data_IF_040393936795
#
_entry.id   IF_040393936795
#
_cell.length_a   1.000
_cell.length_b   1.000
_cell.length_c   1.000
_cell.angle_alpha   90.00
_cell.angle_beta   90.00
_cell.angle_gamma   90.00
#
_symmetry.space_group_name_H-M   'P 1'
#
loop_
_entity.id
_entity.type
_entity.pdbx_description
1 polymer ?
#
# COMPACT_ATOMS: atom_id res chain seq x y z
N UNK A 1 21.67 11.91 -5.63
CA UNK A 1 21.71 10.48 -4.20
C UNK A 1 20.14 10.89 -3.37
N UNK A 2 19.76 12.54 -3.17
CA UNK A 2 18.79 12.83 -2.35
C UNK A 2 17.39 11.99 -2.48
N UNK A 3 16.82 11.86 -4.21
CA UNK A 3 15.66 11.50 -4.03
C UNK A 3 15.92 9.79 -3.42
N UNK A 4 16.70 9.10 -3.67
CA UNK A 4 16.54 7.65 -3.45
C UNK A 4 16.53 7.25 -2.18
N UNK A 5 16.93 8.46 -0.91
CA UNK A 5 16.77 8.16 0.72
C UNK A 5 15.66 8.65 0.68
N UNK A 6 15.01 9.53 0.38
CA UNK A 6 12.93 9.39 0.46
C UNK A 6 12.27 8.05 -0.03
N UNK A 7 12.64 8.13 -1.27
CA UNK A 7 11.47 6.89 -1.60
C UNK A 7 12.00 5.63 -0.59
N UNK A 8 12.63 5.74 -0.42
CA UNK A 8 13.13 4.48 0.66
C UNK A 8 12.54 4.28 2.14
N UNK A 9 12.30 5.54 2.25
CA UNK A 9 11.43 6.04 4.05
C UNK A 9 10.16 5.53 3.35
N UNK A 10 9.18 5.63 2.48
CA UNK A 10 7.94 4.82 2.19
C UNK A 10 8.04 3.59 1.86
N UNK A 11 9.09 3.17 1.25
CA UNK A 11 9.32 1.34 1.22
C UNK A 11 9.34 0.76 2.89
N UNK A 12 10.05 1.64 3.46
CA UNK A 12 10.59 0.83 5.15
C UNK A 12 9.09 1.31 5.46
N UNK A 13 8.00 1.99 5.45
CA UNK A 13 6.65 2.66 6.13
C UNK A 13 6.14 1.15 5.84
N UNK A 14 5.85 0.95 4.43
CA UNK A 14 5.55 -0.19 3.91
C UNK A 14 5.52 -1.59 4.07
N UNK A 15 7.12 -1.77 4.14
CA UNK A 15 7.01 -3.30 4.59
C UNK A 15 6.96 -3.34 6.20
N UNK A 16 7.24 -2.41 6.95
CA UNK A 16 6.83 -2.69 8.50
C UNK A 16 5.59 -2.75 8.82
N UNK A 17 4.68 -2.28 8.17
CA UNK A 17 3.27 -2.81 8.39
C UNK A 17 2.91 -4.54 7.45
N UNK A 18 3.23 -4.13 6.41
CA UNK A 18 3.32 -5.95 5.95
C UNK A 18 3.81 -6.99 6.61
N UNK A 19 5.24 -6.44 7.14
CA UNK A 19 5.70 -7.92 7.97
C UNK A 19 4.70 -7.71 9.23
N UNK A 20 3.78 -6.90 10.16
CA UNK A 20 3.35 -6.65 10.88
C UNK A 20 2.19 -7.28 10.93
N UNK A 21 1.45 -7.40 9.30
CA UNK A 21 0.24 -7.82 9.14
C UNK A 21 0.71 -9.47 8.82
N UNK A 22 1.61 -9.86 8.23
CA UNK A 22 2.15 -11.60 7.44
C UNK A 22 2.51 -12.33 9.18
N UNK A 23 2.76 -11.54 10.18
CA UNK A 23 3.17 -11.69 11.73
C UNK A 23 1.85 -12.45 12.14
N UNK A 24 1.27 -11.06 12.23
CA UNK A 24 -0.35 -11.85 12.72
C UNK A 24 -1.14 -12.61 11.92
N UNK A 25 -1.16 -13.10 10.77
CA UNK A 25 -1.42 -13.80 9.92
C UNK A 25 -0.68 -15.59 10.46
N UNK A 26 0.42 -15.53 10.56
CA UNK A 26 1.01 -16.30 10.82
C UNK A 26 0.47 -17.22 12.45
N UNK A 27 0.67 -16.23 13.22
CA UNK A 27 0.21 -16.44 14.69
C UNK A 27 -1.57 -16.82 14.72
N UNK A 28 -2.23 -16.29 13.26
CA UNK A 28 -3.52 -16.73 14.08
C UNK A 28 -3.65 -17.91 13.35
N UNK A 29 -3.13 -18.58 11.99
CA UNK A 29 -2.88 -19.56 11.64
C UNK A 29 -2.28 -20.78 11.90
N UNK A 30 -0.85 -21.06 13.15
CA UNK A 30 -0.17 -21.33 13.57
C UNK A 30 -0.58 -22.06 15.06
N UNK A 31 -0.87 -20.60 15.76
CA UNK A 31 -1.79 -21.14 16.96
C UNK A 31 -2.76 -21.93 17.29
N UNK A 32 -4.15 -22.00 16.18
CA UNK A 32 -4.76 -23.20 15.84
C UNK A 32 -4.41 -24.35 16.46
N UNK A 33 -3.56 -24.49 14.80
CA UNK A 33 -2.96 -25.38 14.28
C UNK A 33 -2.18 -26.57 15.69
N UNK A 34 -1.20 -25.59 16.00
CA UNK A 34 -0.77 -25.99 17.08
C UNK A 34 -1.32 -27.01 18.08
N UNK A 35 -2.58 -26.15 18.53
CA UNK A 35 -3.45 -26.21 19.89
C UNK A 35 -3.76 -27.29 19.19
N UNK A 36 -4.83 -27.70 17.95
CA UNK A 36 -5.28 -28.62 17.80
C UNK A 36 -4.31 -29.74 17.64
N UNK A 37 -3.17 -29.76 16.93
CA UNK A 37 -1.95 -31.18 16.65
C UNK A 37 -1.85 -31.69 18.91
N UNK A 38 -1.82 -30.65 19.76
CA UNK A 38 -1.69 -31.35 21.08
C UNK A 38 -2.98 -31.61 21.30
N UNK A 39 -3.82 -31.98 20.76
CA UNK A 39 -5.36 -32.51 21.62
C UNK A 39 -5.48 -33.90 20.89
N UNK A 40 -4.96 -34.10 19.91
CA UNK A 40 -5.76 -34.99 18.77
C UNK A 40 -4.64 -36.25 18.54
N UNK A 41 -3.41 -36.23 19.22
CA UNK A 41 -2.14 -36.98 18.45
C UNK A 41 -2.20 -37.14 17.29
N UNK A 42 -2.70 -36.47 16.35
CA UNK A 42 -2.71 -36.15 14.88
C UNK A 42 -1.30 -35.43 14.14
N UNK A 43 -0.32 -36.45 14.27
CA UNK A 43 0.94 -35.94 13.89
C UNK A 43 0.61 -36.25 12.45
N UNK A 44 0.02 -35.21 11.16
CA UNK A 44 -0.21 -35.52 9.85
C UNK A 44 1.26 -36.02 9.38
N UNK A 45 1.39 -37.27 9.23
CA UNK A 45 1.86 -37.83 8.33
C UNK A 45 2.25 -37.01 7.23
N UNK A 46 1.33 -36.29 6.72
CA UNK A 46 1.58 -35.39 5.47
C UNK A 46 1.98 -34.14 5.86
N UNK A 47 3.65 -34.14 5.62
CA UNK A 47 4.92 -33.06 5.55
C UNK A 47 4.07 -31.93 4.97
N UNK A 48 3.19 -31.86 4.04
CA UNK A 48 2.53 -30.96 3.58
C UNK A 48 2.21 -29.54 4.23
N UNK A 49 1.11 -30.10 5.61
CA UNK A 49 0.83 -29.01 6.42
C UNK A 49 2.09 -28.14 7.19
N UNK A 50 2.85 -28.83 7.09
CA UNK A 50 4.09 -27.97 7.65
C UNK A 50 4.77 -26.95 7.16
N UNK A 51 4.47 -27.13 5.55
CA UNK A 51 4.55 -26.12 4.38
C UNK A 51 4.16 -24.92 3.88
N UNK A 52 2.80 -25.08 4.54
CA UNK A 52 1.72 -23.82 3.75
C UNK A 52 2.21 -22.55 5.08
N UNK A 53 2.82 -22.41 6.24
CA UNK A 53 3.16 -21.68 6.41
C UNK A 53 4.31 -20.95 5.44
N UNK A 54 5.47 -21.64 5.21
CA UNK A 54 6.37 -20.79 4.25
C UNK A 54 6.32 -20.51 3.14
N UNK A 55 5.11 -21.40 2.77
CA UNK A 55 4.59 -21.11 1.25
C UNK A 55 3.87 -19.57 1.27
N UNK A 56 3.09 -19.29 2.01
CA UNK A 56 1.97 -18.01 2.66
C UNK A 56 3.28 -17.40 2.61
N UNK A 57 4.07 -17.19 4.03
CA UNK A 57 5.03 -15.95 3.81
C UNK A 57 6.11 -15.77 3.04
N UNK A 58 6.61 -16.53 2.22
CA UNK A 58 7.52 -16.14 0.42
C UNK A 58 6.29 -15.60 -0.36
N UNK A 59 4.88 -16.21 -0.38
CA UNK A 59 4.35 -15.43 -0.88
C UNK A 59 4.02 -14.29 -0.26
N UNK A 60 3.60 -13.28 0.51
CA UNK A 60 3.47 -12.18 1.21
C UNK A 60 4.98 -11.16 0.95
N UNK A 61 5.86 -12.14 1.23
CA UNK A 61 7.33 -11.26 0.69
C UNK A 61 7.31 -11.13 -0.69
N UNK A 62 7.27 -11.67 -1.76
CA UNK A 62 7.06 -12.03 -2.83
C UNK A 62 6.16 -10.70 -3.52
N UNK A 63 5.20 -10.52 -2.92
CA UNK A 63 3.96 -9.74 -3.92
C UNK A 63 4.50 -8.36 -2.76
N UNK A 64 4.88 -7.98 -1.82
CA UNK A 64 5.72 -7.00 -0.57
C UNK A 64 6.58 -6.24 -1.93
N UNK A 65 7.42 -7.64 -2.19
CA UNK A 65 8.39 -6.93 -3.39
C UNK A 65 8.27 -6.36 -4.96
N UNK A 66 7.00 -7.23 -5.30
CA UNK A 66 6.35 -6.16 -6.56
C UNK A 66 5.79 -4.95 -6.54
N UNK A 67 4.91 -4.95 -5.17
CA UNK A 67 4.81 -3.22 -5.02
C UNK A 67 6.14 -2.71 -4.90
N UNK A 68 6.69 -3.04 -4.21
CA UNK A 68 7.88 -1.88 -4.12
C UNK A 68 8.88 -1.67 -5.33
N UNK A 69 8.94 -3.05 -6.45
CA UNK A 69 9.47 -2.33 -7.72
C UNK A 69 8.31 -1.46 -8.83
N UNK A 70 6.95 -2.05 -8.13
CA UNK A 70 6.12 -0.91 -9.07
C UNK A 70 5.90 0.18 -8.47
N UNK A 71 5.86 0.64 -7.17
CA UNK A 71 6.14 1.66 -6.50
C UNK A 71 7.29 2.94 -7.35
N UNK A 72 8.95 2.10 -6.96
CA UNK A 72 10.10 3.13 -7.94
C UNK A 72 9.88 3.20 -9.33
N UNK A 73 9.05 2.08 -9.91
CA UNK A 73 9.22 1.80 -11.79
C UNK A 73 8.15 3.58 -11.71
N UNK A 74 7.40 3.68 -10.98
CA UNK A 74 6.19 4.88 -11.26
C UNK A 74 6.52 6.31 -10.91
N UNK A 75 7.26 6.27 -9.67
CA UNK A 75 7.99 7.73 -9.38
C UNK A 75 9.55 7.59 -10.80
N UNK A 76 10.12 6.68 -11.62
CA UNK A 76 11.70 6.88 -12.31
C UNK A 76 10.38 7.45 -13.21
N UNK A 77 9.10 6.89 -13.86
CA UNK A 77 8.61 7.17 -15.12
C UNK A 77 7.76 8.29 -14.90
N UNK A 78 7.21 8.83 -13.77
CA UNK A 78 7.20 10.82 -13.49
C UNK A 78 8.44 11.59 -13.89
N UNK A 79 9.50 10.80 -13.21
CA UNK A 79 10.95 12.06 -13.02
C UNK A 79 10.91 12.21 -14.12
N UNK A 80 11.19 11.19 -15.27
CA UNK A 80 12.01 11.30 -16.66
C UNK A 80 10.49 12.02 -17.44
N UNK A 81 8.97 12.02 -17.30
CA UNK A 81 8.13 12.49 -18.27
C UNK A 81 8.00 13.92 -17.94
N UNK A 82 8.62 14.70 -17.12
CA UNK A 82 7.97 15.77 -16.25
C UNK A 82 9.22 16.54 -15.96
N UNK A 83 10.32 15.83 -16.08
CA UNK A 83 11.93 16.38 -15.70
C UNK A 83 11.80 16.86 -14.62
N UNK A 84 11.84 15.93 -13.20
CA UNK A 84 11.67 16.62 -12.14
C UNK A 84 11.90 15.45 -11.24
N UNK A 85 12.56 16.08 -9.83
CA UNK A 85 12.82 14.92 -8.77
C UNK A 85 11.86 14.52 -8.02
N UNK A 86 11.76 13.91 -7.62
CA UNK A 86 10.58 13.23 -6.71
C UNK A 86 10.94 13.95 -4.94
N UNK A 87 10.31 14.87 -4.71
CA UNK A 87 10.50 15.16 -3.79
C UNK A 87 9.21 14.99 -2.40
N UNK A 88 9.25 14.72 -0.86
CA UNK A 88 8.44 14.61 -0.40
C UNK A 88 8.29 15.82 0.72
N UNK A 89 9.12 16.89 0.18
CA UNK A 89 9.31 18.49 1.08
C UNK A 89 7.35 18.97 1.51
N UNK A 90 7.20 18.84 2.82
CA UNK A 90 6.41 19.23 3.89
C UNK A 90 4.70 18.21 3.58
N UNK A 91 5.55 17.17 3.15
CA UNK A 91 4.66 15.62 3.26
C UNK A 91 3.69 15.95 4.69
N UNK A 92 1.67 15.69 4.64
CA UNK A 92 1.82 16.00 5.27
C UNK A 92 0.88 14.25 5.72
N UNK A 93 1.06 13.51 6.48
CA UNK A 93 0.14 12.72 6.80
C UNK A 93 -1.11 12.56 7.05
N UNK A 94 -1.57 11.68 5.72
CA UNK A 94 -3.23 11.66 5.78
C UNK A 94 -3.89 10.54 6.65
N UNK A 95 -3.55 9.80 6.12
CA UNK A 95 -3.80 8.29 7.00
C UNK A 95 -2.77 7.45 6.52
N UNK A 96 -3.13 6.13 7.39
CA UNK A 96 -1.79 4.98 7.65
C UNK A 96 -0.74 4.85 6.95
N UNK A 97 -1.05 4.60 5.72
CA UNK A 97 -0.20 5.19 4.27
C UNK A 97 -0.26 6.00 3.41
N UNK A 98 -0.88 7.21 3.72
CA UNK A 98 -1.64 8.23 2.72
C UNK A 98 -0.75 9.50 2.77
N UNK A 99 0.22 9.90 2.04
CA UNK A 99 0.82 11.71 2.36
C UNK A 99 0.85 11.92 0.87
N UNK A 100 0.44 13.39 1.42
CA UNK A 100 0.71 14.64 0.49
C UNK A 100 1.52 15.62 0.68
N UNK A 101 2.20 15.75 -0.36
CA UNK A 101 3.39 16.51 -0.39
C UNK A 101 2.66 18.06 -1.52
N UNK A 102 3.49 19.20 -1.47
CA UNK A 102 3.51 19.65 -2.60
C UNK A 102 3.29 19.33 -3.29
N UNK A 103 3.56 18.59 -4.45
CA UNK A 103 3.61 18.12 -5.68
C UNK A 103 3.29 16.38 -5.92
N UNK A 104 2.71 15.90 -4.47
CA UNK A 104 3.04 14.68 -4.78
C UNK A 104 1.69 14.03 -3.70
N UNK A 105 1.35 12.88 -4.27
CA UNK A 105 -0.09 12.05 -3.58
C UNK A 105 0.88 10.74 -3.35
N UNK A 106 1.27 10.57 -2.08
CA UNK A 106 2.09 9.51 -2.19
C UNK A 106 1.12 8.11 -1.48
N UNK A 107 0.89 7.06 -1.86
CA UNK A 107 0.41 6.02 -1.21
C UNK A 107 1.67 5.18 -1.10
N UNK A 108 2.28 5.35 0.14
CA UNK A 108 3.49 4.43 0.78
C UNK A 108 3.53 2.66 0.61
N UNK A 109 4.37 2.81 -0.13
CA UNK A 109 5.02 1.56 -1.23
C UNK A 109 4.24 0.86 -2.28
N UNK A 110 2.84 1.65 -2.49
CA UNK A 110 2.28 1.32 -3.79
C UNK A 110 2.23 2.15 -4.73
N UNK A 111 2.08 3.08 -4.78
CA UNK A 111 1.79 3.97 -5.66
C UNK A 111 1.91 5.72 -5.19
N UNK A 112 2.73 6.56 -5.98
CA UNK A 112 2.91 7.92 -6.17
C UNK A 112 2.45 8.53 -7.49
N UNK A 113 2.00 9.78 -7.42
CA UNK A 113 1.28 10.25 -8.18
C UNK A 113 1.75 11.81 -8.01
N UNK A 114 2.35 12.48 -9.32
CA UNK A 114 2.64 14.04 -9.44
C UNK A 114 1.43 14.35 -9.98
N UNK A 115 1.44 15.45 -9.08
CA UNK A 115 0.09 16.22 -9.57
C UNK A 115 -0.50 16.46 -10.48
N UNK A 116 0.56 17.04 -11.62
CA UNK A 116 0.44 16.97 -13.08
C UNK A 116 -0.30 15.92 -13.92
N UNK A 117 0.65 14.51 -13.66
CA UNK A 117 0.25 13.05 -14.24
C UNK A 117 -0.93 13.07 -13.69
N UNK A 118 -1.78 13.78 -12.56
CA UNK A 118 -3.28 13.23 -12.35
C UNK A 118 -3.72 13.71 -13.49
N UNK A 119 -4.88 13.11 -13.85
CA UNK A 119 -6.08 13.79 -14.69
C UNK A 119 -7.31 14.39 -14.30
N UNK A 120 -7.75 13.45 -13.29
CA UNK A 120 -9.08 13.21 -12.34
C UNK A 120 -9.16 12.69 -11.25
N UNK A 121 -9.62 13.06 -10.33
CA UNK A 121 -10.47 12.32 -9.03
C UNK A 121 -11.51 12.64 -8.52
N UNK A 122 -11.96 11.17 -8.61
CA UNK A 122 -13.21 10.86 -8.74
C UNK A 122 -13.53 9.96 -6.92
N UNK A 123 -14.38 10.48 -6.31
CA UNK A 123 -14.19 9.56 -5.26
C UNK A 123 -16.71 8.83 -5.34
N UNK A 124 -16.23 7.53 -4.46
CA UNK A 124 -17.52 6.95 -4.50
C UNK A 124 -17.33 6.39 -3.03
N UNK A 125 -18.72 7.08 -2.25
CA UNK A 125 -18.89 6.25 -0.94
C UNK A 125 -19.90 4.81 -1.27
N UNK A 126 -19.02 4.06 -0.33
CA UNK A 126 -19.45 2.80 -0.56
C UNK A 126 -20.09 1.98 0.99
N UNK A 127 -21.18 1.52 0.73
CA UNK A 127 -21.53 1.11 2.12
C UNK A 127 -21.70 -0.40 2.17
N UNK A 128 -20.74 -0.77 3.21
CA UNK A 128 -20.83 -2.39 3.54
C UNK A 128 -21.26 -2.25 5.14
N UNK A 129 -21.40 -4.10 5.41
CA UNK A 129 -21.74 -4.48 6.55
C UNK A 129 -20.88 -4.11 7.48
N UNK A 130 -19.85 -3.41 8.04
CA UNK A 130 -19.29 -3.00 8.84
C UNK A 130 -18.98 -1.34 8.70
N UNK A 131 -19.56 -0.59 7.81
CA UNK A 131 -20.18 0.60 7.98
C UNK A 131 -19.73 1.67 6.49
N UNK A 132 -19.61 2.78 5.90
CA UNK A 132 -19.50 3.20 5.13
C UNK A 132 -17.85 3.29 5.11
N UNK A 133 -17.19 3.31 3.53
CA UNK A 133 -16.05 3.72 3.12
C UNK A 133 -15.89 4.70 2.28
N UNK A 134 -14.67 5.70 1.91
CA UNK A 134 -15.15 6.11 0.42
C UNK A 134 -13.84 5.40 -0.09
N UNK A 135 -13.96 4.97 -1.13
CA UNK A 135 -12.95 4.95 -2.60
C UNK A 135 -13.12 6.29 -3.09
N UNK A 136 -11.50 5.93 -3.54
CA UNK A 136 -11.27 7.39 -4.20
C UNK A 136 -10.53 6.53 -5.49
N UNK A 137 -10.91 6.63 -6.96
CA UNK A 137 -10.26 6.57 -8.02
C UNK A 137 -9.87 8.06 -8.67
N UNK A 138 -8.45 7.79 -8.50
CA UNK A 138 -7.29 8.79 -9.52
C UNK A 138 -6.83 7.93 -11.14
N UNK A 139 -7.77 9.05 -11.67
CA UNK A 139 -7.15 8.72 -13.25
C UNK A 139 -5.80 9.36 -13.64
N UNK A 140 -4.95 9.47 -13.90
CA UNK A 140 -3.58 9.79 -14.75
C UNK A 140 -3.91 10.40 -16.13
N UNK A 141 -2.87 10.82 -16.59
CA UNK A 141 -2.95 11.47 -18.07
C UNK A 141 -2.67 10.12 -18.79
N UNK A 142 -2.20 9.64 -18.55
CA UNK A 142 -1.60 7.88 -19.59
C UNK A 142 -3.38 7.33 -19.31
N UNK A 143 -4.66 7.65 -19.26
CA UNK A 143 -5.54 6.95 -19.12
C UNK A 143 -5.70 5.94 -17.84
N UNK A 144 -4.64 5.49 -17.42
CA UNK A 144 -4.65 4.21 -16.17
C UNK A 144 -5.60 4.99 -14.95
N UNK A 145 -6.44 3.71 -14.26
CA UNK A 145 -7.10 3.99 -13.14
C UNK A 145 -6.36 3.43 -11.74
N UNK A 146 -6.14 4.10 -11.25
CA UNK A 146 -6.00 3.84 -9.66
C UNK A 146 -6.82 3.97 -8.08
N UNK A 147 -6.69 3.08 -7.51
CA UNK A 147 -8.02 2.53 -6.64
C UNK A 147 -7.34 3.16 -5.09
N UNK A 148 -7.42 3.96 -4.83
CA UNK A 148 -7.12 4.43 -2.75
C UNK A 148 -8.26 4.19 -2.43
N UNK A 149 -8.46 3.34 -0.90
CA UNK A 149 -9.45 3.48 0.12
C UNK A 149 -8.79 4.48 1.11
N UNK A 150 -9.76 5.26 1.12
CA UNK A 150 -9.62 6.84 1.93
C UNK A 150 -10.79 6.53 2.58
N UNK A 151 -10.58 6.40 4.39
CA UNK A 151 -11.39 6.61 5.36
C UNK A 151 -12.47 7.84 5.58
N UNK A 152 -11.39 9.18 5.20
CA UNK A 152 -12.40 10.24 5.85
C UNK A 152 -12.47 11.12 4.64
N UNK A 153 -13.60 11.58 4.73
CA UNK A 153 -14.35 12.67 4.02
C UNK A 153 -13.52 14.01 3.54
N UNK A 154 -12.76 14.06 4.69
CA UNK A 154 -12.35 15.41 4.87
C UNK A 154 -11.20 15.45 4.29
N UNK A 155 -9.70 13.75 4.38
CA UNK A 155 -8.89 13.49 3.07
C UNK A 155 -9.03 13.85 2.17
N UNK A 156 -10.26 13.11 1.23
CA UNK A 156 -10.66 13.49 0.01
C UNK A 156 -10.91 15.03 -0.42
N UNK A 157 -11.53 15.64 -0.14
CA UNK A 157 -11.31 17.09 0.37
C UNK A 157 -10.31 17.84 -0.16
N UNK A 158 -8.88 17.31 0.83
CA UNK A 158 -7.89 17.97 1.20
C UNK A 158 -7.10 17.86 -0.46
N UNK A 159 -7.64 16.36 -0.66
CA UNK A 159 -6.56 15.87 -1.95
C UNK A 159 -7.23 16.80 -3.03
N UNK A 160 -8.21 16.61 -3.51
CA UNK A 160 -9.24 17.96 -4.20
C UNK A 160 -8.99 19.11 -3.97
N UNK A 161 -9.02 19.57 -3.22
CA UNK A 161 -8.18 20.83 -3.16
C UNK A 161 -6.58 21.26 -3.87
N UNK A 162 -5.63 20.17 -3.47
CA UNK A 162 -4.80 20.17 -3.81
C UNK A 162 -4.23 19.84 -4.80
N UNK A 163 -5.33 19.22 -5.41
CA UNK A 163 -5.08 18.91 -6.95
C UNK A 163 -5.52 20.11 -8.16
N UNK A 164 -6.36 21.30 -7.31
CA UNK A 164 -6.74 22.36 -8.22
C UNK A 164 -5.96 23.39 -7.40
N UNK A 165 -5.15 23.57 -6.59
CA UNK A 165 -4.32 24.96 -6.52
C UNK A 165 -2.99 24.68 -7.62
#
# INVERSE_FOLDING_TARGET
>A
MLGVARVEKYIKIYHKRNVKLALLCAVIVFVPLFVVSLFYDVVPEDTIVSFVPFVLATLCVAVASLYTIRFKKMIKEQEHIYNIEFQDTKAEHLETTLYLSDEWLIWAGSSAFFKKHIKSISSVRRFGRVGSSNQVTIKTVDNKKYTIWCLSASNIKKIREWKNT
#
